data_IF_028800367200
#
_entry.id   IF_028800367200
#
_cell.length_a   1.000
_cell.length_b   1.000
_cell.length_c   1.000
_cell.angle_alpha   90.00
_cell.angle_beta   90.00
_cell.angle_gamma   90.00
#
_symmetry.space_group_name_H-M   'P 1'
#
loop_
_entity.id
_entity.type
_entity.pdbx_description
1 polymer ?
#
# COMPACT_ATOMS: atom_id res chain seq x y z
N UNK A 1 20.97 -3.12 -0.24
CA UNK A 1 20.55 -2.00 -0.17
C UNK A 1 19.99 -1.91 1.24
N UNK A 2 20.08 -0.44 1.98
CA UNK A 2 19.15 -0.31 3.01
C UNK A 2 17.54 0.22 2.60
N UNK A 3 16.85 -0.79 3.00
CA UNK A 3 15.25 -0.42 2.72
C UNK A 3 14.60 -0.28 4.12
N UNK A 4 13.94 0.67 4.24
CA UNK A 4 12.97 1.34 5.47
C UNK A 4 11.37 0.60 5.24
N UNK A 5 10.74 -0.33 5.89
CA UNK A 5 9.69 -0.37 5.95
C UNK A 5 9.03 1.15 6.87
N UNK A 6 7.76 1.65 6.36
CA UNK A 6 7.33 2.93 7.03
C UNK A 6 5.49 1.86 7.37
N UNK A 7 5.10 2.23 8.40
CA UNK A 7 3.69 1.69 8.85
C UNK A 7 2.77 3.09 9.01
N UNK A 8 2.42 3.79 8.47
CA UNK A 8 1.55 5.62 8.10
C UNK A 8 0.57 4.70 9.34
N UNK A 9 0.13 5.42 10.42
CA UNK A 9 -1.23 5.45 11.05
C UNK A 9 -1.99 6.61 11.85
N UNK A 10 -2.79 6.41 11.65
CA UNK A 10 -3.42 7.72 12.25
C UNK A 10 -5.07 7.07 12.95
N UNK A 11 -5.54 7.84 14.00
CA UNK A 11 -6.37 7.96 15.08
C UNK A 11 -7.51 7.94 14.59
N UNK A 12 -7.47 9.20 13.88
CA UNK A 12 -8.83 9.79 13.06
C UNK A 12 -9.07 9.56 12.04
N UNK A 13 -9.62 8.46 11.78
CA UNK A 13 -10.64 7.92 10.99
C UNK A 13 -12.12 8.10 11.01
N UNK A 14 -12.64 8.93 10.25
CA UNK A 14 -14.02 8.86 9.65
C UNK A 14 -14.95 7.93 10.26
N UNK A 15 -14.62 6.89 9.10
CA UNK A 15 -15.52 5.14 9.09
C UNK A 15 -15.16 4.70 10.19
N UNK A 16 -14.15 4.40 10.85
CA UNK A 16 -13.30 3.40 11.99
C UNK A 16 -12.35 4.18 12.77
N UNK A 17 -12.27 4.93 13.49
CA UNK A 17 -12.08 5.89 14.61
C UNK A 17 -11.58 4.97 15.72
N UNK A 18 -9.86 5.09 16.03
CA UNK A 18 -8.87 4.45 16.75
C UNK A 18 -8.79 2.55 15.64
N UNK A 19 -9.08 2.36 14.59
CA UNK A 19 -8.85 1.50 13.91
C UNK A 19 -7.43 0.70 13.93
N UNK A 20 -6.03 1.90 14.03
CA UNK A 20 -5.20 1.01 14.51
C UNK A 20 -5.33 0.49 15.92
N UNK A 21 -5.74 0.44 16.68
CA UNK A 21 -5.57 -0.02 18.13
C UNK A 21 -6.92 -1.30 18.67
N UNK A 22 -7.71 -1.15 17.65
CA UNK A 22 -8.62 -2.44 17.62
C UNK A 22 -7.62 -3.54 17.88
N UNK A 23 -8.45 -4.70 19.07
CA UNK A 23 -8.05 -5.46 19.33
C UNK A 23 -8.36 -6.49 17.92
N UNK A 24 -7.75 -7.96 17.40
CA UNK A 24 -8.15 -8.78 16.77
C UNK A 24 -6.81 -9.72 16.87
N UNK A 25 -7.92 -10.86 17.55
CA UNK A 25 -7.66 -11.97 18.16
C UNK A 25 -6.76 -11.89 19.36
N UNK A 26 -6.27 -10.72 20.14
CA UNK A 26 -5.56 -10.77 21.03
C UNK A 26 -4.24 -10.14 20.96
N UNK A 27 -4.15 -9.06 19.75
CA UNK A 27 -3.24 -8.54 19.37
C UNK A 27 -4.08 -7.11 18.51
N UNK A 28 -3.57 -5.88 19.03
CA UNK A 28 -4.16 -4.64 17.63
C UNK A 28 -3.31 -4.99 16.23
N UNK A 29 -4.92 -4.38 15.51
CA UNK A 29 -4.23 -3.90 14.01
C UNK A 29 -2.85 -3.65 13.70
N UNK A 30 -2.40 -2.44 14.36
CA UNK A 30 -0.86 -2.59 13.82
C UNK A 30 -0.24 -2.87 14.91
N UNK A 31 -0.48 -3.52 15.88
CA UNK A 31 0.99 -4.62 15.81
C UNK A 31 0.93 -5.94 15.04
N UNK A 32 -0.41 -6.21 14.30
CA UNK A 32 -0.47 -7.45 13.71
C UNK A 32 0.35 -7.20 12.12
N UNK A 33 0.24 -5.81 11.59
CA UNK A 33 0.81 -5.47 10.56
C UNK A 33 2.63 -5.18 10.90
N UNK A 34 3.04 -4.99 12.67
CA UNK A 34 4.43 -4.49 12.31
C UNK A 34 4.78 -5.81 12.30
N UNK A 35 4.37 -6.54 13.41
CA UNK A 35 5.02 -8.20 13.58
C UNK A 35 5.25 -9.12 12.24
N UNK A 36 4.05 -8.78 11.09
CA UNK A 36 4.37 -8.78 9.59
C UNK A 36 5.26 -8.19 8.99
N UNK A 37 5.29 -7.30 8.81
CA UNK A 37 6.50 -6.66 8.56
C UNK A 37 7.77 -7.05 8.86
N UNK A 38 7.94 -7.39 10.42
CA UNK A 38 9.26 -7.77 11.11
C UNK A 38 9.56 -8.92 10.69
N UNK A 39 8.98 -9.64 9.74
CA UNK A 39 9.25 -10.99 8.95
C UNK A 39 9.38 -10.87 7.68
N UNK A 40 9.94 -10.23 7.14
CA UNK A 40 10.52 -9.75 5.63
C UNK A 40 11.81 -9.41 5.81
N UNK A 41 13.00 -10.47 5.29
CA UNK A 41 14.03 -10.60 5.03
C UNK A 41 14.67 -9.40 4.44
N UNK A 42 14.17 -8.38 3.39
CA UNK A 42 14.61 -7.57 2.98
C UNK A 42 14.63 -6.52 3.40
N UNK A 43 13.56 -5.91 4.67
CA UNK A 43 13.66 -4.85 5.24
C UNK A 43 15.14 -4.34 6.05
N UNK A 44 15.38 -3.14 6.23
CA UNK A 44 16.77 -3.12 7.35
C UNK A 44 16.03 -2.62 8.82
N UNK A 45 15.51 -2.08 8.19
CA UNK A 45 14.67 -1.04 9.65
C UNK A 45 12.72 -1.57 9.12
N UNK A 46 11.98 -1.17 10.51
CA UNK A 46 10.63 -1.40 10.08
C UNK A 46 10.19 0.09 11.36
N UNK A 47 9.45 1.02 11.15
CA UNK A 47 9.03 1.99 11.93
C UNK A 47 7.39 2.20 11.65
N UNK A 48 6.80 3.09 12.86
CA UNK A 48 5.60 3.23 12.86
C UNK A 48 5.57 4.64 12.56
N UNK A 49 4.67 5.55 11.71
CA UNK A 49 4.38 7.19 11.83
C UNK A 49 3.29 6.87 12.05
N UNK A 50 3.16 8.41 12.83
CA UNK A 50 1.67 8.42 13.47
C UNK A 50 1.97 9.70 14.33
N UNK A 51 0.76 10.81 13.80
CA UNK A 51 0.01 11.96 14.92
C UNK A 51 0.24 11.38 15.77
N UNK A 52 -0.64 10.85 16.65
CA UNK A 52 -1.53 10.24 17.62
C UNK A 52 -0.64 9.60 18.78
N UNK A 53 -0.14 10.37 20.39
CA UNK A 53 0.66 10.01 21.22
C UNK A 53 -0.05 8.26 21.77
N UNK A 54 -1.52 8.13 21.43
CA UNK A 54 -2.05 6.51 22.10
C UNK A 54 -1.54 5.67 20.92
N UNK A 55 -1.42 5.87 19.82
CA UNK A 55 -0.70 5.09 18.89
C UNK A 55 0.88 4.75 19.37
N UNK A 56 1.47 6.03 19.37
CA UNK A 56 2.74 6.02 19.76
C UNK A 56 3.19 5.11 21.19
N UNK A 57 2.66 5.67 22.21
CA UNK A 57 2.50 5.01 23.41
C UNK A 57 2.66 3.08 23.09
N UNK A 58 1.19 2.74 22.77
CA UNK A 58 1.01 1.40 22.02
C UNK A 58 1.88 0.64 21.46
N UNK A 59 2.77 1.56 20.35
CA UNK A 59 3.58 0.90 19.54
C UNK A 59 5.23 0.47 20.46
N UNK A 60 5.29 1.85 21.30
CA UNK A 60 6.28 1.48 22.18
C UNK A 60 5.59 0.05 23.05
N UNK A 61 4.94 0.06 23.33
CA UNK A 61 4.73 -1.21 24.43
C UNK A 61 4.46 -2.79 23.55
N UNK A 62 5.21 -2.70 22.27
CA UNK A 62 5.82 -3.93 21.69
C UNK A 62 6.85 -3.89 21.17
N UNK A 63 7.70 -2.97 21.63
CA UNK A 63 9.12 -2.40 21.31
C UNK A 63 9.36 -1.94 19.86
N UNK A 64 8.17 -1.26 19.25
CA UNK A 64 8.51 -0.91 17.61
C UNK A 64 9.00 0.83 17.63
N UNK A 65 9.97 0.86 16.75
CA UNK A 65 10.67 2.36 16.56
C UNK A 65 9.14 3.42 15.91
N UNK A 66 9.28 4.29 16.50
CA UNK A 66 7.99 5.52 16.44
C UNK A 66 8.68 7.05 15.88
N UNK A 67 7.95 7.29 14.65
CA UNK A 67 8.57 8.66 14.61
C UNK A 67 6.94 9.53 14.65
N UNK A 68 7.06 10.26 15.28
CA UNK A 68 5.92 11.35 15.34
C UNK A 68 5.91 12.19 14.49
N UNK A 69 4.64 12.24 13.68
CA UNK A 69 4.79 13.12 12.38
C UNK A 69 3.56 14.13 12.49
N UNK A 70 3.47 15.41 11.92
CA UNK A 70 2.60 16.16 11.74
C UNK A 70 1.08 15.81 11.53
N UNK A 71 -0.28 16.14 11.98
CA UNK A 71 -1.30 16.01 11.72
C UNK A 71 -1.59 16.15 10.35
N UNK A 72 -0.82 17.10 9.87
CA UNK A 72 -2.39 17.61 8.66
C UNK A 72 -1.13 16.84 7.43
N UNK A 73 -0.66 16.23 7.63
CA UNK A 73 -0.46 15.36 6.27
C UNK A 73 -1.10 14.84 5.38
N UNK A 74 -1.88 15.24 3.93
CA UNK A 74 -2.77 14.78 2.89
C UNK A 74 -2.39 13.34 2.77
N UNK A 75 -1.76 12.48 2.95
CA UNK A 75 -1.43 11.04 2.66
C UNK A 75 -0.89 10.44 3.47
N UNK A 76 -0.63 9.02 3.11
CA UNK A 76 0.53 8.00 3.62
C UNK A 76 1.65 8.54 2.85
N UNK A 77 1.75 9.20 1.77
CA UNK A 77 3.16 8.84 1.30
C UNK A 77 4.28 10.39 1.85
N UNK A 78 3.45 11.63 2.19
CA UNK A 78 3.89 12.62 2.61
C UNK A 78 4.15 12.31 4.09
N UNK A 79 3.28 11.54 4.94
CA UNK A 79 3.83 11.24 6.28
C UNK A 79 5.24 10.34 6.51
N UNK A 80 5.23 9.52 5.08
CA UNK A 80 6.35 8.29 5.38
C UNK A 80 7.63 9.23 4.77
N UNK A 81 7.52 10.54 3.96
CA UNK A 81 8.85 10.73 4.01
C UNK A 81 8.98 11.54 5.09
N UNK A 82 8.31 12.55 5.98
CA UNK A 82 8.24 13.00 7.26
C UNK A 82 8.62 11.91 8.36
N UNK A 83 8.46 11.24 8.22
CA UNK A 83 9.26 10.12 8.99
C UNK A 83 10.61 9.59 8.71
N UNK A 84 10.73 9.57 7.68
CA UNK A 84 11.85 9.03 7.09
C UNK A 84 13.00 10.08 7.56
N UNK A 85 13.09 10.98 7.29
CA UNK A 85 13.50 12.35 7.52
C UNK A 85 13.98 12.23 9.38
N UNK A 86 12.72 11.98 9.81
CA UNK A 86 12.85 12.00 11.27
C UNK A 86 13.93 10.84 11.72
N UNK A 87 14.15 9.63 10.66
CA UNK A 87 15.14 8.59 11.73
C UNK A 87 16.90 8.99 11.65
N UNK A 88 16.87 10.38 10.80
CA UNK A 88 18.61 10.93 10.73
C UNK A 88 19.38 9.76 9.99
N UNK A 89 19.11 8.93 9.48
CA UNK A 89 19.49 7.59 8.90
C UNK A 89 19.57 7.62 6.87
N UNK A 90 20.12 7.31 6.74
CA UNK A 90 20.31 6.89 4.75
C UNK A 90 19.33 5.53 4.76
N UNK A 91 18.47 5.76 3.83
CA UNK A 91 17.90 4.51 3.18
C UNK A 91 17.90 4.61 1.64
N UNK A 92 18.23 3.59 1.14
CA UNK A 92 17.82 3.27 -0.89
C UNK A 92 16.59 3.52 -1.17
N UNK A 93 15.52 3.07 -0.48
CA UNK A 93 13.94 3.06 -0.56
C UNK A 93 13.18 3.24 0.68
N UNK A 94 12.23 3.49 0.61
CA UNK A 94 11.63 3.66 1.15
C UNK A 94 9.86 2.62 0.94
N UNK A 95 9.67 1.84 2.10
CA UNK A 95 8.52 0.97 1.49
C UNK A 95 7.15 1.26 2.11
N UNK A 96 5.94 1.93 1.87
CA UNK A 96 4.97 2.41 2.40
C UNK A 96 4.34 0.94 2.83
N UNK A 97 3.75 0.38 4.09
CA UNK A 97 3.24 -0.61 4.75
C UNK A 97 1.99 0.02 4.77
N UNK A 98 1.14 -0.65 4.33
CA UNK A 98 -0.81 -0.44 4.45
C UNK A 98 -0.79 -0.59 6.16
N UNK A 99 -1.54 0.26 6.88
CA UNK A 99 -1.61 -0.10 8.44
C UNK A 99 -2.75 -0.86 8.82
N UNK A 100 -3.53 -0.98 7.85
CA UNK A 100 -4.94 -1.86 7.76
C UNK A 100 -4.81 -2.80 6.88
N UNK A 101 -3.93 -3.58 7.04
CA UNK A 101 -3.87 -4.72 6.57
C UNK A 101 -3.06 -5.82 7.69
N UNK A 102 -3.80 -6.32 8.89
CA UNK A 102 -3.19 -6.94 9.73
C UNK A 102 -2.26 -8.21 9.36
N UNK A 103 -2.87 -8.98 8.14
CA UNK A 103 -2.46 -10.13 7.81
C UNK A 103 -1.51 -10.58 6.47
N UNK A 104 -0.89 -8.74 6.22
CA UNK A 104 -0.22 -8.76 4.97
C UNK A 104 1.05 -10.03 4.74
N UNK A 105 1.31 -10.57 4.18
CA UNK A 105 2.03 -11.61 3.36
C UNK A 105 3.33 -10.24 3.53
N UNK A 106 4.64 -11.14 4.40
CA UNK A 106 5.81 -10.70 4.11
C UNK A 106 6.38 -10.77 2.75
N UNK A 107 6.23 -11.95 2.52
CA UNK A 107 6.29 -12.15 0.87
C UNK A 107 6.03 -11.13 -0.38
N UNK A 108 4.94 -10.78 0.19
CA UNK A 108 4.66 -9.72 -0.67
C UNK A 108 5.62 -7.84 -0.38
N UNK A 109 5.96 -8.33 0.42
CA UNK A 109 6.58 -7.22 1.27
C UNK A 109 8.34 -7.33 0.53
N UNK A 110 9.30 -8.76 0.52
CA UNK A 110 9.88 -8.94 -0.28
C UNK A 110 9.95 -8.62 -1.18
N UNK A 111 8.70 -9.25 -2.25
CA UNK A 111 8.81 -8.86 -3.66
C UNK A 111 8.97 -7.48 -4.05
N UNK A 112 8.01 -7.04 -3.40
CA UNK A 112 8.17 -5.37 -3.57
C UNK A 112 9.72 -5.24 -3.15
N UNK A 113 10.48 -5.14 -2.63
CA UNK A 113 11.56 -5.39 -1.96
C UNK A 113 12.93 -5.51 -3.25
N UNK A 114 12.19 -6.70 -3.70
CA UNK A 114 13.48 -7.76 -4.77
C UNK A 114 13.64 -6.26 -6.26
N UNK A 115 11.95 -6.16 -5.99
CA UNK A 115 12.06 -5.01 -7.98
C UNK A 115 12.77 -3.94 -7.30
N UNK A 116 13.04 -3.41 -6.25
CA UNK A 116 14.05 -1.99 -6.05
C UNK A 116 15.80 -2.46 -6.31
N UNK A 117 16.10 -2.23 -7.33
CA UNK A 117 17.60 -1.99 -7.93
C UNK A 117 18.55 -1.26 -8.06
N UNK A 118 17.94 0.21 -7.59
CA UNK A 118 18.62 1.41 -7.47
C UNK A 118 18.24 2.07 -8.87
N UNK A 119 17.66 1.99 -9.52
CA UNK A 119 17.34 2.62 -10.83
C UNK A 119 15.86 2.75 -11.07
N UNK A 120 15.25 1.79 -10.03
CA UNK A 120 13.79 1.97 -9.80
C UNK A 120 13.65 2.70 -9.41
N UNK A 121 12.21 4.06 -10.02
CA UNK A 121 12.20 5.07 -9.36
C UNK A 121 10.70 5.42 -8.15
N UNK A 122 9.73 3.90 -8.28
CA UNK A 122 8.71 4.04 -7.93
C UNK A 122 8.35 2.24 -8.48
N UNK A 123 7.70 1.67 -7.35
CA UNK A 123 7.53 0.45 -7.41
C UNK A 123 6.00 -0.44 -6.63
N UNK A 124 5.11 -0.88 -7.24
CA UNK A 124 3.87 -1.42 -6.76
C UNK A 124 3.86 -2.82 -7.01
N UNK A 125 2.99 -3.37 -6.20
CA UNK A 125 1.63 -4.98 -6.68
C UNK A 125 0.67 -4.58 -7.33
N UNK A 126 0.59 -5.84 -7.68
CA UNK A 126 -0.69 -5.88 -8.84
C UNK A 126 -0.87 -7.49 -8.49
N UNK A 127 -2.45 -7.99 -8.84
CA UNK A 127 -2.75 -9.25 -8.63
C UNK A 127 -3.45 -9.57 -9.44
N UNK A 128 -3.31 -11.01 -10.34
CA UNK A 128 -4.50 -10.63 -11.29
C UNK A 128 -6.40 -11.06 -11.06
N UNK A 129 -7.08 -10.11 -11.67
CA UNK A 129 -7.79 -10.60 -11.70
C UNK A 129 -8.81 -12.09 -12.30
N UNK A 130 -9.36 -12.99 -11.23
CA UNK A 130 -9.75 -14.02 -11.90
C UNK A 130 -10.91 -14.35 -12.22
N UNK A 131 -12.15 -13.59 -11.91
CA UNK A 131 -13.36 -13.44 -11.98
C UNK A 131 -13.83 -11.89 -12.48
N UNK A 132 -15.23 -12.23 -13.38
CA UNK A 132 -16.03 -10.84 -14.03
C UNK A 132 -16.11 -9.63 -12.56
N UNK A 133 -16.74 -10.57 -11.90
CA UNK A 133 -16.83 -9.67 -9.96
C UNK A 133 -15.57 -8.82 -9.56
N UNK A 134 -15.09 -9.67 -9.67
CA UNK A 134 -13.41 -8.90 -9.12
C UNK A 134 -12.81 -7.70 -10.15
N UNK A 135 -13.17 -8.35 -11.63
CA UNK A 135 -13.05 -6.91 -12.63
C UNK A 135 -13.61 -5.72 -12.68
N UNK A 136 -15.28 -5.96 -12.10
CA UNK A 136 -16.01 -5.20 -12.24
C UNK A 136 -16.18 -4.39 -11.00
N UNK A 137 -15.39 -4.89 -10.05
CA UNK A 137 -15.35 -4.08 -8.70
C UNK A 137 -14.79 -2.59 -8.87
N UNK A 138 -15.53 -1.39 -8.99
CA UNK A 138 -15.01 -0.48 -8.71
C UNK A 138 -14.46 0.30 -7.45
N UNK A 139 -14.58 -0.81 -6.53
CA UNK A 139 -13.80 -0.60 -5.31
C UNK A 139 -12.02 -0.83 -5.22
N UNK A 140 -12.14 -1.73 -6.47
CA UNK A 140 -10.79 -2.09 -6.88
C UNK A 140 -9.88 -1.51 -8.02
N UNK A 141 -8.94 -0.62 -7.73
CA UNK A 141 -8.22 -0.10 -9.28
C UNK A 141 -7.63 -1.17 -9.56
N UNK A 142 -8.07 -1.18 -11.58
CA UNK A 142 -7.06 -2.09 -12.15
C UNK A 142 -5.77 -0.65 -12.93
N UNK A 143 -4.94 -1.81 -13.44
CA UNK A 143 -3.59 -1.15 -13.49
C UNK A 143 -3.48 -1.68 -14.79
N UNK A 144 -3.06 -1.29 -16.07
CA UNK A 144 -2.69 -1.47 -17.34
C UNK A 144 -0.93 -1.23 -17.52
N UNK A 145 -0.01 -2.20 -18.19
CA UNK A 145 1.06 -2.39 -18.02
C UNK A 145 1.80 -1.50 -19.45
N UNK A 146 2.85 -1.53 -19.47
CA UNK A 146 3.69 -1.90 -20.80
C UNK A 146 4.67 -3.11 -20.83
N UNK A 147 4.90 -3.54 -21.95
CA UNK A 147 6.29 -4.46 -21.92
C UNK A 147 7.31 -4.93 -20.88
N UNK A 148 7.64 -3.34 -20.11
CA UNK A 148 8.47 -3.48 -19.34
C UNK A 148 7.94 -3.95 -17.94
N UNK A 149 6.70 -4.23 -17.20
CA UNK A 149 5.94 -3.88 -16.33
C UNK A 149 5.84 -2.67 -15.78
N UNK A 150 5.76 -1.58 -16.25
CA UNK A 150 5.30 -0.23 -15.99
C UNK A 150 4.01 0.25 -15.90
N UNK A 151 3.67 0.91 -14.92
CA UNK A 151 2.33 0.79 -15.12
C UNK A 151 1.90 2.25 -16.09
N UNK A 152 1.20 2.04 -16.73
CA UNK A 152 0.59 2.92 -18.04
C UNK A 152 -0.72 3.53 -17.66
N UNK A 153 -1.61 3.15 -16.65
CA UNK A 153 -2.66 3.76 -16.03
C UNK A 153 -3.17 3.14 -15.09
N UNK A 154 -3.54 3.60 -13.99
CA UNK A 154 -4.83 3.10 -12.93
C UNK A 154 -6.01 3.77 -13.02
N UNK A 155 -7.01 2.79 -13.23
CA UNK A 155 -8.36 3.38 -12.97
C UNK A 155 -9.28 2.35 -12.52
N UNK A 156 -10.33 2.94 -11.51
CA UNK A 156 -11.62 2.42 -11.40
C UNK A 156 -12.29 1.51 -12.32
N UNK A 157 -12.51 2.27 -13.01
CA UNK A 157 -13.08 1.40 -14.41
C UNK A 157 -11.99 0.52 -15.24
N UNK A 158 -12.89 -0.52 -15.49
CA UNK A 158 -12.30 -1.34 -16.97
C UNK A 158 -11.52 -1.08 -18.03
N UNK A 159 -9.95 -1.19 -17.79
CA UNK A 159 -9.31 -0.84 -18.69
C UNK A 159 -8.03 -2.38 -19.29
N UNK A 160 -8.27 -2.46 -20.27
CA UNK A 160 -8.86 -2.10 -21.50
C UNK A 160 -10.15 -2.78 -22.05
N UNK A 161 -10.46 -2.00 -22.71
CA UNK A 161 -12.07 -2.62 -23.31
C UNK A 161 -11.47 -3.49 -24.53
N UNK A 162 -12.23 -4.50 -24.57
CA UNK A 162 -11.91 -5.48 -25.07
C UNK A 162 -13.00 -5.44 -26.53
N UNK A 163 -12.69 -5.33 -27.21
CA UNK A 163 -14.04 -4.82 -28.58
C UNK A 163 -14.36 -6.41 -29.22
N UNK A 164 -15.63 -7.02 -29.23
CA UNK A 164 -16.12 -7.83 -29.55
C UNK A 164 -16.15 -8.96 -28.58
N UNK A 165 -16.05 -9.12 -27.86
CA UNK A 165 -16.29 -9.83 -26.22
C UNK A 165 -17.41 -9.84 -25.43
N UNK A 166 -18.26 -10.38 -25.16
CA UNK A 166 -18.68 -9.93 -23.76
C UNK A 166 -18.11 -9.65 -22.34
N UNK A 167 -18.31 -8.44 -21.89
CA UNK A 167 -18.01 -8.34 -20.41
C UNK A 167 -17.51 -9.23 -19.98
N UNK A 168 -18.35 -10.17 -19.62
CA UNK A 168 -18.49 -11.19 -18.82
C UNK A 168 -17.42 -12.42 -19.34
N UNK A 169 -16.84 -12.39 -20.10
CA UNK A 169 -15.50 -13.06 -20.41
C UNK A 169 -14.18 -12.41 -20.63
N UNK A 170 -14.34 -10.96 -20.23
CA UNK A 170 -13.05 -10.56 -20.68
C UNK A 170 -12.06 -10.74 -19.66
N UNK A 171 -12.11 -11.41 -18.41
CA UNK A 171 -10.87 -12.07 -17.66
C UNK A 171 -10.53 -13.14 -18.19
N UNK A 172 -11.07 -14.28 -19.14
CA UNK A 172 -10.72 -15.20 -19.57
C UNK A 172 -9.99 -14.48 -21.01
N UNK A 173 -9.48 -13.60 -21.46
CA UNK A 173 -9.71 -12.94 -23.12
C UNK A 173 -7.96 -11.80 -22.76
N UNK A 174 -8.13 -11.72 -21.68
CA UNK A 174 -6.76 -10.64 -21.40
C UNK A 174 -6.16 -11.02 -20.17
N UNK A 175 -5.21 -10.73 -19.73
CA UNK A 175 -4.53 -10.59 -17.94
C UNK A 175 -4.67 -9.27 -17.53
N UNK A 176 -5.85 -9.35 -16.68
CA UNK A 176 -6.30 -7.78 -16.01
C UNK A 176 -5.55 -7.90 -14.67
N UNK A 177 -5.41 -7.03 -14.03
CA UNK A 177 -4.40 -6.97 -12.93
C UNK A 177 -5.36 -5.42 -12.05
N UNK A 178 -5.43 -5.95 -10.67
CA UNK A 178 -5.84 -4.97 -9.72
C UNK A 178 -4.52 -4.54 -9.22
N UNK A 179 -4.20 -3.52 -8.63
CA UNK A 179 -3.11 -2.72 -7.92
C UNK A 179 -3.32 -3.27 -6.44
N UNK A 180 -2.41 -3.62 -6.19
CA UNK A 180 -2.08 -3.86 -4.41
C UNK A 180 -1.61 -2.63 -3.97
N UNK A 181 -2.38 -2.00 -2.60
CA UNK A 181 -1.78 -0.44 -2.71
C UNK A 181 -0.63 -0.29 -1.63
N UNK A 182 0.42 -0.98 -1.91
CA UNK A 182 1.97 -1.27 -1.10
C UNK A 182 2.38 -0.82 -2.15
N UNK A 183 3.61 0.80 -1.75
CA UNK A 183 4.47 1.14 -2.58
C UNK A 183 5.80 1.46 -2.16
N UNK A 184 6.89 1.02 -3.27
CA UNK A 184 8.30 1.27 -2.54
C UNK A 184 8.80 2.64 -3.63
N UNK A 185 9.35 3.42 -2.34
CA UNK A 185 9.64 4.40 -2.99
C UNK A 185 11.50 4.63 -3.65
N UNK A 186 12.35 5.08 -4.42
CA UNK A 186 13.81 5.70 -4.32
C UNK A 186 13.94 7.08 -3.40
N UNK A 187 14.73 6.87 -2.38
CA UNK A 187 14.67 7.95 -1.32
C UNK A 187 14.40 9.57 -1.90
N UNK A 188 15.19 9.62 -3.66
CA UNK A 188 15.50 10.88 -3.81
C UNK A 188 13.91 11.10 -4.58
N UNK A 189 13.04 10.31 -4.82
CA UNK A 189 11.86 10.27 -5.55
C UNK A 189 10.88 10.51 -4.69
N UNK A 190 10.86 9.64 -3.42
CA UNK A 190 9.49 10.47 -2.19
C UNK A 190 10.37 11.38 -1.92
N UNK A 191 10.85 11.95 -1.92
CA UNK A 191 11.11 14.06 -2.00
C UNK A 191 10.27 14.55 -2.96
N UNK A 192 10.62 14.01 -4.35
CA UNK A 192 10.07 14.69 -5.06
C UNK A 192 8.68 14.47 -5.43
N UNK A 193 8.26 13.40 -5.57
CA UNK A 193 6.54 12.74 -5.14
C UNK A 193 5.70 13.97 -4.17
N UNK A 194 6.18 13.77 -3.02
CA UNK A 194 5.82 14.99 -2.16
C UNK A 194 5.46 16.09 -2.19
N UNK A 195 6.52 16.90 -3.24
CA UNK A 195 6.22 17.88 -3.22
C UNK A 195 5.34 18.49 -4.70
N UNK A 196 5.26 17.25 -5.08
CA UNK A 196 4.35 18.19 -6.54
C UNK A 196 2.46 18.29 -6.13
N UNK A 197 1.79 18.61 -6.42
CA UNK A 197 0.41 19.40 -6.39
C UNK A 197 -0.52 18.51 -7.13
N UNK A 198 -1.76 18.13 -6.55
CA UNK A 198 -2.30 17.04 -7.08
C UNK A 198 -3.10 17.66 -8.50
N UNK A 199 -2.74 16.36 -9.14
CA UNK A 199 -3.12 16.66 -10.38
C UNK A 199 -4.66 15.98 -11.26
N UNK A 200 -5.17 16.51 -12.64
CA UNK A 200 -6.69 16.33 -13.11
C UNK A 200 -6.58 14.65 -12.77
N UNK A 201 -6.04 14.12 -13.28
CA UNK A 201 -6.26 12.42 -13.76
C UNK A 201 -6.20 12.06 -11.72
N UNK A 202 -5.51 12.55 -10.90
CA UNK A 202 -5.60 11.85 -9.47
C UNK A 202 -6.81 12.25 -8.83
N UNK A 203 -7.41 13.71 -9.03
CA UNK A 203 -8.53 14.03 -8.31
C UNK A 203 -10.02 13.85 -9.44
N UNK A 204 -9.97 13.30 -10.31
CA UNK A 204 -10.83 12.85 -11.21
C UNK A 204 -10.92 11.32 -10.73
N UNK A 205 -10.20 10.29 -10.81
CA UNK A 205 -10.17 8.79 -10.25
C UNK A 205 -10.17 8.96 -8.39
N UNK A 206 -9.57 9.61 -7.74
CA UNK A 206 -9.29 10.02 -6.49
C UNK A 206 -7.99 8.73 -6.16
N UNK A 207 -7.24 9.00 -7.12
CA UNK A 207 -5.64 7.88 -6.79
C UNK A 207 -4.50 8.78 -7.01
N UNK A 208 -3.72 8.89 -6.02
CA UNK A 208 -2.85 9.79 -5.87
C UNK A 208 -1.37 9.47 -6.75
N UNK A 209 -1.22 8.10 -6.81
CA UNK A 209 -0.11 7.50 -8.38
C UNK A 209 -0.22 8.04 -9.36
N UNK A 210 -1.80 8.26 -10.08
CA UNK A 210 -1.82 9.07 -11.27
C UNK A 210 -0.90 10.19 -11.56
N UNK A 211 -1.39 11.36 -10.29
CA UNK A 211 0.33 12.42 -9.92
C UNK A 211 1.44 12.28 -10.45
N UNK A 212 2.29 11.04 -9.88
CA UNK A 212 3.75 10.89 -10.35
C UNK A 212 3.54 10.59 -12.00
N UNK A 213 2.35 9.66 -12.28
CA UNK A 213 2.16 9.05 -13.98
C UNK A 213 2.32 10.43 -14.89
N UNK A 214 1.49 11.71 -14.21
CA UNK A 214 1.15 12.73 -15.11
C UNK A 214 2.68 13.44 -15.03
N UNK A 215 3.30 13.60 -13.73
CA UNK A 215 4.84 14.20 -13.99
C UNK A 215 6.01 13.75 -13.97
N UNK A 216 5.86 12.03 -15.10
CA UNK A 216 6.85 11.44 -15.98
C UNK A 216 7.70 10.06 -15.19
N UNK A 217 7.36 10.31 -13.96
CA UNK A 217 7.59 9.17 -12.89
C UNK A 217 7.06 7.49 -13.81
N UNK A 218 8.16 6.93 -13.76
CA UNK A 218 7.94 5.47 -13.53
C UNK A 218 7.71 4.78 -12.90
N UNK A 219 6.26 3.96 -12.56
CA UNK A 219 5.91 3.13 -11.56
C UNK A 219 6.19 1.77 -12.00
N UNK A 220 7.05 0.63 -11.50
CA UNK A 220 7.77 -0.60 -11.73
C UNK A 220 6.46 -1.37 -11.09
N UNK A 221 5.87 -2.52 -11.62
CA UNK A 221 4.79 -3.10 -11.17
C UNK A 221 5.40 -4.55 -10.87
N UNK A 222 5.16 -5.35 -9.62
CA UNK A 222 5.14 -6.66 -9.93
C UNK A 222 4.12 -7.92 -9.53
N UNK A 223 3.84 -8.89 -9.70
CA UNK A 223 2.93 -9.73 -9.96
C UNK A 223 2.74 -10.38 -8.38
N UNK A 224 1.80 -10.11 -7.70
CA UNK A 224 1.49 -11.21 -6.35
C UNK A 224 0.83 -12.37 -6.44
N UNK A 225 1.05 -13.34 -5.69
CA UNK A 225 -0.26 -14.41 -5.56
C UNK A 225 -0.82 -14.40 -4.65
N UNK A 226 -0.20 -13.25 -3.70
CA UNK A 226 -1.23 -13.25 -2.04
C UNK A 226 -1.85 -12.12 -2.22
N UNK A 227 -3.10 -12.50 -1.70
CA UNK A 227 -4.07 -11.75 -2.00
C UNK A 227 -4.48 -11.03 -0.01
N UNK A 228 -4.26 -9.69 -0.46
CA UNK A 228 -4.32 -8.97 1.10
C UNK A 228 -5.73 -8.02 1.29
N UNK A 229 -6.09 -8.18 2.58
CA UNK A 229 -7.44 -7.78 2.79
C UNK A 229 -7.16 -6.44 3.91
N UNK A 230 -7.65 -5.74 3.63
CA UNK A 230 -7.53 -4.18 4.45
C UNK A 230 -8.97 -4.26 5.01
N UNK A 231 -9.03 -3.48 6.42
CA UNK A 231 -9.74 -3.71 7.26
C UNK A 231 -10.34 -2.19 7.50
N UNK A 232 -11.12 -1.75 6.53
CA UNK A 232 -11.94 -0.56 6.51
C UNK A 232 -13.20 0.00 7.25
N UNK A 233 -13.68 -0.91 7.74
CA UNK A 233 -14.95 -0.88 8.62
C UNK A 233 -14.72 -1.79 9.78
N UNK A 234 -15.74 -1.99 11.53
CA UNK A 234 -15.89 -2.80 12.00
C UNK A 234 -16.37 -4.39 11.17
N UNK A 235 -17.09 -3.93 10.25
CA UNK A 235 -17.78 -5.75 10.06
C UNK A 235 -16.51 -5.95 8.75
N UNK A 236 -15.51 -5.16 8.08
CA UNK A 236 -14.10 -5.90 7.92
C UNK A 236 -13.37 -6.94 8.60
N UNK A 237 -13.55 -6.54 9.56
CA UNK A 237 -13.02 -7.65 11.00
C UNK A 237 -13.51 -9.05 10.49
N UNK A 238 -14.70 -9.74 10.68
CA UNK A 238 -15.49 -10.43 11.15
C UNK A 238 -15.32 -11.07 9.21
N UNK A 239 -15.32 -10.23 8.19
CA UNK A 239 -15.29 -10.75 6.63
C UNK A 239 -13.26 -11.30 6.79
N UNK A 240 -12.65 -10.57 6.86
CA UNK A 240 -11.04 -11.10 6.80
C UNK A 240 -11.15 -12.35 7.49
N UNK A 241 -11.28 -12.51 9.53
CA UNK A 241 -10.96 -13.07 9.98
C UNK A 241 -11.69 -14.83 8.95
N UNK A 242 -12.58 -14.55 8.36
CA UNK A 242 -13.22 -15.57 8.02
C UNK A 242 -12.75 -16.18 6.58
N UNK A 243 -11.90 -15.12 5.96
CA UNK A 243 -11.52 -15.29 4.76
C UNK A 243 -10.20 -16.16 4.92
N UNK A 244 -10.07 -16.03 6.14
CA UNK A 244 -8.26 -16.01 6.97
C UNK A 244 -8.39 -17.75 7.16
N UNK A 245 -9.74 -18.19 7.65
CA UNK A 245 -10.36 -19.24 8.49
C UNK A 245 -9.88 -18.97 9.59
N UNK A 246 -9.90 -17.83 10.28
CA UNK A 246 -9.81 -17.58 12.23
C UNK A 246 -11.21 -17.38 12.68
N UNK A 247 -10.95 -18.15 13.40
CA UNK A 247 -12.35 -18.18 14.43
C UNK A 247 -11.97 -16.65 15.53
N UNK A 248 -13.31 -15.63 15.48
CA UNK A 248 -13.35 -14.76 16.24
C UNK A 248 -13.27 -15.21 17.97
#
# INVERSE_FOLDING_TARGET
MKILGIIPARYASTRFPGKPLIDILGKSMLQRVYDQAKKSELLTDVIIATDDERIAEHAKSFSAEVAITKAEHPSGTDRSYEAYLKTGKKYDYIINIQGDEPFIDPGQINLLANICDGNTELATLMIKCNSHDVLFDKGEVKITLNKNNEALYFSRMVIPFIKGVDEKEWHKHFNYYRHVGMYAYRADILEKVTQLKPSPLELAESLEQLRWLENGFKIKCAETLHDSHCIDTPEDVEKVLKLMGLKS
#
